data_IF_035719947505
#
_entry.id   IF_035719947505
#
_cell.length_a   1.000
_cell.length_b   1.000
_cell.length_c   1.000
_cell.angle_alpha   90.00
_cell.angle_beta   90.00
_cell.angle_gamma   90.00
#
_symmetry.space_group_name_H-M   'P 1'
#
loop_
_entity.id
_entity.type
_entity.pdbx_description
1 polymer ?
#
# COMPACT_ATOMS: atom_id res chain seq x y z
N UNK A 1 20.75 -17.80 12.28
CA UNK A 1 20.88 -16.79 11.55
C UNK A 1 19.65 -16.21 10.18
N UNK A 2 19.60 -14.90 10.35
CA UNK A 2 18.30 -14.33 9.45
C UNK A 2 17.94 -15.02 8.30
N UNK A 3 15.72 -15.33 8.28
CA UNK A 3 15.85 -15.57 7.02
C UNK A 3 15.22 -14.15 7.17
N UNK A 4 15.86 -13.25 6.04
CA UNK A 4 15.35 -12.43 5.32
C UNK A 4 14.64 -12.91 4.48
N UNK A 5 13.16 -12.26 4.23
CA UNK A 5 12.09 -12.72 3.66
C UNK A 5 12.10 -11.82 2.66
N UNK A 6 12.77 -12.33 1.37
CA UNK A 6 13.71 -11.72 -0.08
C UNK A 6 12.10 -11.64 -0.52
N UNK A 7 11.82 -10.54 -0.38
CA UNK A 7 11.27 -9.01 -1.16
C UNK A 7 11.88 -8.88 -2.42
N UNK A 8 11.12 -9.21 -3.23
CA UNK A 8 11.70 -8.54 -4.75
C UNK A 8 12.31 -7.33 -5.01
N UNK A 9 12.97 -6.89 -4.95
CA UNK A 9 13.14 -5.32 -5.42
C UNK A 9 12.55 -5.45 -6.82
N UNK A 10 12.62 -6.11 -7.98
CA UNK A 10 11.94 -6.07 -9.00
C UNK A 10 10.77 -5.17 -8.88
N UNK A 11 9.43 -6.01 -7.90
CA UNK A 11 8.15 -5.52 -7.81
C UNK A 11 8.29 -4.16 -7.29
N UNK A 12 9.13 -3.67 -6.65
CA UNK A 12 9.02 -2.45 -6.26
C UNK A 12 9.59 -1.51 -6.94
N UNK A 13 10.54 -1.78 -7.94
CA UNK A 13 11.07 -1.25 -8.92
C UNK A 13 10.09 -0.93 -10.01
N UNK A 14 9.64 -2.05 -10.41
CA UNK A 14 8.09 -1.92 -11.17
C UNK A 14 7.50 -0.62 -11.16
N UNK A 15 6.91 -0.81 -9.73
CA UNK A 15 5.82 -0.18 -9.46
C UNK A 15 6.17 1.11 -9.47
N UNK A 16 7.55 1.85 -9.32
CA UNK A 16 8.26 2.90 -9.10
C UNK A 16 8.30 3.70 -10.49
N UNK A 17 8.34 2.87 -11.54
CA UNK A 17 8.56 2.93 -12.99
C UNK A 17 7.24 3.19 -13.38
N UNK A 18 6.00 2.88 -13.36
CA UNK A 18 5.27 2.67 -13.64
C UNK A 18 3.93 3.19 -12.38
N UNK A 19 3.98 4.67 -12.32
CA UNK A 19 2.98 4.86 -11.40
C UNK A 19 1.46 4.78 -11.26
N UNK A 20 1.20 4.93 -12.71
CA UNK A 20 -0.26 4.36 -13.07
C UNK A 20 -0.52 2.81 -13.05
N UNK A 21 0.08 1.98 -13.23
CA UNK A 21 -0.04 0.95 -13.11
C UNK A 21 -0.87 0.19 -11.48
N UNK A 22 -1.76 0.37 -11.51
CA UNK A 22 -2.62 -0.19 -10.01
C UNK A 22 -1.77 -1.57 -9.21
N UNK A 23 -2.17 -2.48 -10.56
CA UNK A 23 -1.56 -3.66 -9.68
C UNK A 23 -0.09 -3.94 -9.62
N UNK A 24 0.77 -3.14 -10.65
CA UNK A 24 2.02 -3.15 -9.76
C UNK A 24 2.01 -2.35 -8.40
N UNK A 25 1.19 -1.35 -7.94
CA UNK A 25 1.17 -0.81 -6.94
C UNK A 25 0.97 -1.52 -5.98
N UNK A 26 0.06 -2.59 -6.09
CA UNK A 26 -0.79 -3.58 -4.69
C UNK A 26 0.29 -4.49 -4.49
N UNK A 27 1.32 -5.14 -5.30
CA UNK A 27 2.07 -6.03 -5.60
C UNK A 27 3.11 -5.31 -4.54
N UNK A 28 3.95 -4.04 -5.28
CA UNK A 28 4.71 -3.60 -4.42
C UNK A 28 4.69 -3.14 -2.75
N UNK A 29 3.39 -2.98 -2.20
CA UNK A 29 2.90 -2.51 -1.24
C UNK A 29 2.76 -3.65 -0.28
N UNK A 30 2.19 -4.65 -0.90
CA UNK A 30 2.18 -6.30 -0.29
C UNK A 30 4.07 -6.83 0.22
N UNK A 31 4.63 -5.97 -1.07
CA UNK A 31 6.10 -6.32 -0.87
C UNK A 31 7.00 -5.42 0.61
N UNK A 32 6.38 -4.14 0.88
CA UNK A 32 6.95 -3.21 1.67
C UNK A 32 5.81 -3.96 2.77
N UNK A 33 5.37 -4.32 2.61
CA UNK A 33 4.81 -4.55 4.40
C UNK A 33 5.14 -5.68 4.99
N UNK A 34 5.28 -6.89 3.70
CA UNK A 34 6.41 -8.00 3.99
C UNK A 34 7.73 -8.28 4.22
N UNK A 35 8.18 -7.15 4.32
CA UNK A 35 9.99 -6.32 4.63
C UNK A 35 9.66 -5.64 5.66
N UNK A 36 8.44 -5.39 6.04
CA UNK A 36 8.19 -4.35 7.16
C UNK A 36 8.28 -2.45 7.17
N UNK A 37 8.41 -2.13 6.28
CA UNK A 37 8.30 -1.14 5.90
C UNK A 37 6.53 -1.01 5.25
N UNK A 38 5.55 -0.50 6.24
CA UNK A 38 4.70 -0.53 6.83
C UNK A 38 4.12 1.01 5.98
N UNK A 39 5.11 1.55 6.11
CA UNK A 39 4.32 2.95 6.32
C UNK A 39 4.55 3.42 4.77
N UNK A 40 5.48 3.02 3.97
CA UNK A 40 5.60 2.87 2.75
C UNK A 40 4.49 2.70 1.75
N UNK A 41 3.93 0.98 2.26
CA UNK A 41 2.84 0.37 1.79
C UNK A 41 1.63 1.49 1.95
N UNK A 42 1.40 1.97 3.17
CA UNK A 42 0.30 2.39 3.34
C UNK A 42 0.11 3.64 2.36
N UNK A 43 0.91 4.53 2.62
CA UNK A 43 1.26 5.67 1.33
C UNK A 43 1.39 5.41 0.21
N UNK A 44 1.59 4.48 -0.18
CA UNK A 44 1.93 3.88 -1.89
C UNK A 44 0.28 3.88 -2.57
N UNK A 45 -0.54 3.16 -1.52
CA UNK A 45 -1.81 2.57 -1.59
C UNK A 45 -2.80 4.32 -1.57
N UNK A 46 -2.13 5.21 -0.31
CA UNK A 46 -2.83 6.14 -0.39
C UNK A 46 -3.13 6.97 -1.74
N UNK A 47 -1.58 7.20 -2.12
CA UNK A 47 -0.93 8.13 -3.36
C UNK A 47 -2.29 7.45 -4.88
N UNK A 48 -2.09 5.87 -4.80
CA UNK A 48 -2.80 5.26 -5.81
C UNK A 48 -4.28 5.40 -5.83
N UNK A 49 -5.03 5.58 -4.51
CA UNK A 49 -6.39 6.54 -4.65
C UNK A 49 -6.93 7.58 -4.92
N UNK A 50 -5.91 8.51 -4.45
CA UNK A 50 -5.95 9.96 -4.89
C UNK A 50 -5.45 10.12 -6.28
N UNK A 51 -4.69 9.55 -7.14
CA UNK A 51 -4.72 9.82 -8.37
C UNK A 51 -5.70 8.68 -9.32
N UNK A 52 -6.12 7.57 -8.89
CA UNK A 52 -7.33 6.89 -9.65
C UNK A 52 -8.53 7.49 -9.75
N UNK A 53 -9.67 6.66 -10.29
CA UNK A 53 -10.95 6.82 -10.03
C UNK A 53 -11.53 5.85 -10.98
N UNK A 54 -13.18 5.29 -10.45
CA UNK A 54 -13.86 4.34 -10.76
C UNK A 54 -12.81 3.11 -10.13
N UNK A 55 -13.03 1.74 -10.77
CA UNK A 55 -12.67 0.98 -10.61
C UNK A 55 -11.11 0.27 -10.05
N UNK A 56 -10.31 1.29 -10.49
CA UNK A 56 -8.94 1.39 -9.84
C UNK A 56 -8.50 1.77 -9.27
N UNK A 57 -9.64 2.95 -8.28
CA UNK A 57 -9.61 3.72 -7.16
C UNK A 57 -9.78 2.79 -6.27
N UNK A 58 -11.20 1.81 -6.23
CA UNK A 58 -12.16 1.28 -5.52
C UNK A 58 -10.69 0.18 -5.23
N UNK A 59 -10.65 -0.85 -6.18
CA UNK A 59 -10.00 -1.81 -5.92
C UNK A 59 -8.48 -1.56 -4.97
N UNK A 60 -8.04 -0.23 -5.04
CA UNK A 60 -6.49 -0.28 -3.78
C UNK A 60 -7.34 0.42 -2.99
N UNK A 61 -8.55 1.12 -2.49
CA UNK A 61 -8.97 1.40 -1.54
C UNK A 61 -9.44 -0.02 -1.01
N UNK A 62 -9.90 -1.18 -1.23
CA UNK A 62 -9.81 -1.97 -0.73
C UNK A 62 -8.80 -3.03 -0.39
N UNK A 63 -7.69 -2.72 -1.20
CA UNK A 63 -6.78 -3.53 -0.74
C UNK A 63 -5.90 -3.28 0.68
N UNK A 64 -5.81 -1.60 0.36
CA UNK A 64 -5.41 -0.76 1.57
C UNK A 64 -6.21 -1.21 2.50
N UNK A 65 -7.27 -1.43 3.03
CA UNK A 65 -8.22 -1.89 4.37
C UNK A 65 -8.05 -3.45 4.47
N UNK A 66 -7.76 -3.58 3.41
CA UNK A 66 -7.37 -5.38 3.98
C UNK A 66 -6.00 -5.27 4.91
N UNK A 67 -4.80 -4.72 4.38
CA UNK A 67 -3.24 -4.05 4.09
C UNK A 67 -3.34 -4.39 6.08
N UNK A 68 -4.74 -3.05 6.18
CA UNK A 68 -5.24 -2.53 8.06
C UNK A 68 -5.42 -3.81 9.12
N UNK A 69 -6.07 -4.71 8.43
CA UNK A 69 -6.62 -5.92 8.97
C UNK A 69 -5.47 -6.82 9.53
N UNK A 70 -4.68 -6.43 9.01
CA UNK A 70 -2.79 -7.41 9.52
C UNK A 70 -2.48 -6.65 10.92
N UNK A 71 -2.66 -5.58 10.93
CA UNK A 71 -2.41 -4.75 11.99
C UNK A 71 -3.32 -4.56 13.80
N UNK A 72 -3.09 -4.74 14.82
CA UNK A 72 -4.07 -3.71 15.81
C UNK A 72 -4.56 -2.31 15.55
N UNK A 73 -5.82 -2.21 15.52
CA UNK A 73 -6.40 -1.07 14.80
C UNK A 73 -6.26 0.06 15.83
N UNK A 74 -5.59 -0.01 16.65
CA UNK A 74 -4.57 1.25 17.54
C UNK A 74 -3.11 1.35 17.00
N UNK A 75 -2.86 0.63 15.96
CA UNK A 75 -1.69 0.73 15.82
C UNK A 75 -1.64 2.49 14.72
N UNK A 76 -0.98 3.12 15.65
CA UNK A 76 -0.55 4.59 14.92
C UNK A 76 -0.31 5.07 13.45
N UNK A 77 0.29 3.76 12.97
CA UNK A 77 0.35 3.91 11.28
C UNK A 77 -0.91 3.13 11.05
N UNK A 78 -1.57 2.56 11.20
CA UNK A 78 -2.88 2.55 11.08
C UNK A 78 -4.41 3.53 11.23
N UNK A 79 -3.91 4.25 12.14
CA UNK A 79 -4.46 5.40 12.30
C UNK A 79 -4.50 6.62 11.73
N UNK A 80 -3.20 6.23 10.96
CA UNK A 80 -2.70 7.86 10.13
C UNK A 80 -3.04 7.54 8.65
N UNK A 81 -3.00 6.18 8.66
CA UNK A 81 -2.75 5.50 7.27
C UNK A 81 -4.74 5.71 6.76
N UNK A 82 -5.85 5.46 8.32
CA UNK A 82 -6.72 5.76 7.72
C UNK A 82 -7.50 7.12 7.61
N UNK A 83 -6.70 7.91 8.30
CA UNK A 83 -7.50 9.50 8.13
C UNK A 83 -6.18 10.08 6.78
N UNK A 84 -5.51 9.30 6.22
CA UNK A 84 -4.69 9.97 4.88
C UNK A 84 -5.53 9.48 3.66
N UNK A 85 -6.40 8.20 3.82
CA UNK A 85 -7.63 7.45 2.97
C UNK A 85 -8.45 8.68 3.10
N UNK A 86 -9.44 8.55 4.57
CA UNK A 86 -10.70 9.62 3.92
C UNK A 86 -9.89 10.90 3.41
N UNK A 87 -9.07 11.55 3.43
CA UNK A 87 -8.56 12.52 2.88
C UNK A 87 -8.43 12.40 1.57
N UNK A 88 -7.87 11.30 0.74
CA UNK A 88 -7.66 11.07 -0.44
C UNK A 88 -8.91 11.00 -0.90
N UNK A 89 -10.14 10.26 -0.28
CA UNK A 89 -11.56 10.34 -0.89
C UNK A 89 -12.21 11.48 -1.23
N UNK A 90 -11.87 12.58 -0.63
CA UNK A 90 -13.00 13.82 -0.31
C UNK A 90 -12.25 14.85 -1.01
#
# INVERSE_FOLDING_TARGET
>A
AARTADVDPAVIARADADPADVDAQLLAADAEVAAGDVARAFDRLTDVVRRSAGDDRDTAREHLVGLFELFDPDDQRVVVARRNLASALF
#
